data_IF_137975884294
#
_entry.id   IF_137975884294
#
_cell.length_a   1.000
_cell.length_b   1.000
_cell.length_c   1.000
_cell.angle_alpha   90.00
_cell.angle_beta   90.00
_cell.angle_gamma   90.00
#
_symmetry.space_group_name_H-M   'P 1'
#
loop_
_entity.id
_entity.type
_entity.pdbx_description
1 polymer ?
#
# COMPACT_ATOMS: atom_id res chain seq x y z
N UNK A 1 -14.28 10.39 14.26
CA UNK A 1 -14.53 10.41 13.02
C UNK A 1 -13.27 10.32 11.95
N UNK A 2 -12.82 9.39 11.74
CA UNK A 2 -11.34 8.67 11.55
C UNK A 2 -11.56 7.60 10.28
N UNK A 3 -11.61 7.86 8.73
CA UNK A 3 -11.95 7.40 7.51
C UNK A 3 -11.71 8.34 6.86
N UNK A 4 -11.39 7.69 5.84
CA UNK A 4 -10.79 8.27 4.63
C UNK A 4 -11.64 8.28 3.76
N UNK A 5 -12.14 9.41 3.03
CA UNK A 5 -13.17 10.56 2.67
C UNK A 5 -12.69 10.47 1.16
N UNK A 6 -13.85 10.08 0.30
CA UNK A 6 -13.88 9.87 -1.40
C UNK A 6 -14.21 11.21 -1.78
N UNK A 7 -13.02 12.35 -2.52
CA UNK A 7 -13.10 13.85 -2.52
C UNK A 7 -13.18 13.99 -3.87
N UNK A 8 -13.54 12.53 -4.61
CA UNK A 8 -13.31 12.79 -6.00
C UNK A 8 -13.77 11.61 -6.60
N UNK A 9 -14.41 11.33 -7.88
CA UNK A 9 -14.72 9.51 -7.98
C UNK A 9 -14.65 10.20 -10.28
N UNK A 10 -13.60 9.64 -10.90
CA UNK A 10 -13.77 9.32 -12.22
C UNK A 10 -13.90 8.06 -12.30
N UNK A 11 -15.17 8.29 -13.44
CA UNK A 11 -16.01 6.64 -13.81
C UNK A 11 -14.99 6.09 -14.98
N UNK A 12 -14.67 5.13 -15.30
CA UNK A 12 -13.81 4.46 -16.48
C UNK A 12 -14.39 3.25 -16.87
N UNK A 13 -14.90 3.12 -18.09
CA UNK A 13 -15.37 2.19 -18.57
C UNK A 13 -14.44 0.95 -19.27
N UNK A 14 -14.17 -0.06 -18.78
CA UNK A 14 -13.31 -1.38 -19.20
C UNK A 14 -14.32 -2.57 -19.90
N UNK A 15 -13.97 -2.60 -20.79
CA UNK A 15 -15.25 -3.28 -21.96
C UNK A 15 -16.18 -3.22 -21.67
N UNK A 16 -17.10 -4.11 -20.66
CA UNK A 16 -18.42 -4.14 -20.51
C UNK A 16 -18.05 -3.51 -19.10
N UNK A 17 -17.52 -3.53 -17.92
CA UNK A 17 -17.57 -2.98 -16.89
C UNK A 17 -17.36 -1.64 -16.63
N UNK A 18 -18.59 -1.07 -15.65
CA UNK A 18 -17.70 0.01 -15.02
C UNK A 18 -16.57 0.02 -13.78
N UNK A 19 -15.66 0.30 -14.00
CA UNK A 19 -14.88 0.65 -12.77
C UNK A 19 -14.45 2.20 -12.20
N UNK A 20 -13.81 2.54 -11.35
CA UNK A 20 -13.92 3.81 -10.55
C UNK A 20 -12.47 3.87 -10.24
N UNK A 21 -11.98 5.14 -10.46
CA UNK A 21 -10.61 6.17 -10.17
C UNK A 21 -11.16 6.91 -9.52
N UNK A 22 -10.68 6.89 -7.57
CA UNK A 22 -11.40 7.67 -6.50
C UNK A 22 -10.24 8.34 -6.13
N UNK A 23 -10.39 9.66 -5.82
CA UNK A 23 -9.24 10.68 -4.88
C UNK A 23 -10.20 10.75 -3.99
N UNK A 24 -9.04 10.06 -2.45
CA UNK A 24 -9.44 9.62 -1.26
C UNK A 24 -8.58 10.60 -0.58
N UNK A 25 -8.98 11.08 0.55
CA UNK A 25 -8.19 11.88 1.53
C UNK A 25 -8.88 11.61 2.88
N UNK A 26 -7.60 11.13 3.19
CA UNK A 26 -7.21 11.02 4.86
C UNK A 26 -5.85 10.02 5.50
N UNK A 27 -5.87 9.70 6.77
CA UNK A 27 -4.95 9.03 7.33
C UNK A 27 -5.00 7.80 6.84
N UNK A 28 -4.69 7.11 6.01
CA UNK A 28 -4.39 5.94 5.35
C UNK A 28 -4.19 4.39 6.04
N UNK A 29 -3.50 4.95 7.90
CA UNK A 29 -3.19 3.93 8.65
C UNK A 29 -4.51 3.82 9.44
N UNK A 30 -5.42 4.62 9.80
CA UNK A 30 -6.87 4.54 10.54
C UNK A 30 -7.98 3.65 9.22
N UNK A 31 -7.25 3.15 8.49
CA UNK A 31 -8.23 2.83 7.32
C UNK A 31 -8.99 1.58 8.11
N UNK A 32 -10.59 1.88 8.39
CA UNK A 32 -10.72 0.85 8.84
C UNK A 32 -11.18 -0.54 8.54
N UNK A 33 -11.45 -1.61 8.70
CA UNK A 33 -11.72 -2.76 8.28
C UNK A 33 -12.64 -3.15 7.33
N UNK A 34 -13.80 -2.46 7.53
CA UNK A 34 -14.32 -2.25 6.60
C UNK A 34 -14.13 -1.84 5.36
N UNK A 35 -13.56 -0.76 5.19
CA UNK A 35 -12.81 -0.30 4.24
C UNK A 35 -11.58 -0.93 3.55
N UNK A 36 -10.84 -1.83 4.06
CA UNK A 36 -10.32 -2.43 3.30
C UNK A 36 -9.93 -3.36 2.35
N UNK A 37 -8.80 -3.14 1.79
CA UNK A 37 -7.91 -2.83 0.74
C UNK A 37 -7.30 -4.48 0.37
N UNK A 38 -6.92 -5.15 -1.01
CA UNK A 38 -6.49 -5.69 -1.35
C UNK A 38 -4.73 -5.81 -1.59
N UNK A 39 -4.24 -4.38 -2.10
CA UNK A 39 -3.07 -4.27 -2.01
C UNK A 39 -3.39 -2.96 -1.59
N UNK A 40 -2.05 -2.65 -0.86
CA UNK A 40 -1.24 -1.64 -0.46
C UNK A 40 -0.33 -1.03 -1.66
N UNK A 41 -0.11 -0.04 -2.07
CA UNK A 41 1.09 0.48 -2.71
C UNK A 41 2.10 1.58 -2.46
N UNK A 42 3.17 1.16 -2.37
CA UNK A 42 3.84 2.37 -1.38
C UNK A 42 4.70 2.31 -2.77
N UNK A 43 5.78 3.35 -2.44
CA UNK A 43 6.96 3.55 -3.18
C UNK A 43 8.03 4.05 -1.86
N UNK A 44 9.45 3.71 -2.19
CA UNK A 44 10.57 3.78 -1.79
C UNK A 44 12.10 4.54 -2.74
N UNK A 45 12.84 4.28 -2.40
CA UNK A 45 14.32 4.35 -2.57
C UNK A 45 14.66 2.78 -3.05
N UNK A 46 15.35 2.81 -4.38
CA UNK A 46 15.84 1.15 -4.25
C UNK A 46 17.03 0.68 -3.42
N UNK A 47 15.93 -0.34 -2.46
CA UNK A 47 16.91 -0.89 -1.40
C UNK A 47 16.80 -0.19 -0.05
N UNK A 48 16.45 1.12 -0.10
CA UNK A 48 16.38 1.72 1.07
C UNK A 48 14.88 1.74 1.46
N UNK A 49 14.39 1.13 2.55
CA UNK A 49 12.77 0.85 3.56
C UNK A 49 13.45 1.37 4.90
N UNK A 50 14.25 2.22 5.40
CA UNK A 50 14.32 2.87 6.69
C UNK A 50 12.72 3.66 6.95
N UNK A 51 12.52 2.93 8.30
CA UNK A 51 10.98 3.67 8.58
C UNK A 51 10.76 4.59 9.13
N UNK A 52 11.43 6.00 8.37
CA UNK A 52 11.53 6.98 8.93
C UNK A 52 10.34 7.90 8.80
N UNK A 53 9.93 8.32 10.57
CA UNK A 53 8.69 8.84 11.13
C UNK A 53 7.57 9.15 10.62
N UNK A 54 7.84 10.45 9.50
CA UNK A 54 6.74 11.17 8.57
C UNK A 54 6.42 10.56 7.59
N UNK A 55 7.31 9.59 6.99
CA UNK A 55 6.61 8.80 5.76
C UNK A 55 5.29 7.66 6.26
N UNK A 56 5.16 7.60 4.96
CA UNK A 56 4.04 6.38 5.04
C UNK A 56 4.94 5.18 5.77
N UNK A 57 6.19 4.64 5.37
CA UNK A 57 6.73 3.34 5.84
C UNK A 57 7.16 3.45 7.16
N UNK A 58 7.35 5.02 8.06
CA UNK A 58 7.58 5.33 9.41
C UNK A 58 6.23 4.86 10.08
N UNK A 59 4.92 5.11 9.30
CA UNK A 59 3.83 5.12 10.12
C UNK A 59 3.63 3.63 9.83
N UNK A 60 3.58 2.91 9.04
CA UNK A 60 3.25 1.82 8.64
C UNK A 60 4.30 0.55 9.90
N UNK A 61 5.51 1.19 10.51
CA UNK A 61 5.93 0.25 10.93
C UNK A 61 5.86 0.88 12.91
N UNK A 62 5.80 2.07 12.67
CA UNK A 62 5.11 2.76 14.45
C UNK A 62 3.86 2.27 14.62
N UNK A 63 2.82 2.40 14.35
CA UNK A 63 1.52 2.39 14.45
C UNK A 63 0.57 1.11 14.08
N UNK A 64 1.05 0.42 13.13
CA UNK A 64 0.50 -0.78 12.66
C UNK A 64 1.47 -2.62 12.74
N UNK A 65 2.52 -1.97 13.22
CA UNK A 65 4.04 -3.44 13.10
C UNK A 65 4.38 -3.57 11.98
N UNK A 66 3.83 -2.58 10.88
CA UNK A 66 4.22 -3.49 9.58
C UNK A 66 6.16 -3.24 8.83
N UNK A 67 6.76 -3.53 9.22
CA UNK A 67 8.42 -3.84 9.22
C UNK A 67 8.66 -3.71 7.02
N UNK A 68 8.20 -2.97 6.92
CA UNK A 68 8.65 -3.04 5.11
C UNK A 68 10.24 -3.48 4.58
N UNK A 69 10.80 -3.32 5.87
CA UNK A 69 12.06 -3.87 5.15
C UNK A 69 12.29 -5.36 5.37
N UNK A 70 11.69 -5.63 6.43
CA UNK A 70 11.72 -6.99 6.43
C UNK A 70 10.31 -7.52 5.67
N UNK A 71 9.44 -7.21 4.82
CA UNK A 71 8.90 -8.04 3.81
C UNK A 71 9.94 -7.37 2.71
N UNK A 72 10.41 -7.24 2.59
CA UNK A 72 11.36 -6.67 1.52
C UNK A 72 12.64 -7.92 1.17
N UNK A 73 13.03 -8.26 2.81
CA UNK A 73 13.98 -9.68 3.03
C UNK A 73 12.79 -10.67 2.61
N UNK A 74 11.80 -11.20 2.52
CA UNK A 74 10.82 -11.80 3.05
C UNK A 74 9.61 -11.62 1.62
N UNK A 75 9.58 -11.24 0.69
CA UNK A 75 8.84 -10.76 -0.50
C UNK A 75 8.42 -12.40 -1.38
N UNK A 76 7.14 -12.30 -1.95
CA UNK A 76 7.03 -13.78 -2.90
C UNK A 76 7.25 -13.01 -4.03
N UNK A 77 7.27 -12.33 -4.88
CA UNK A 77 8.02 -11.92 -5.89
C UNK A 77 8.83 -11.07 -5.74
N UNK A 78 9.64 -10.81 -6.82
CA UNK A 78 11.20 -9.97 -6.83
C UNK A 78 10.70 -9.64 -8.24
N UNK A 79 10.44 -8.15 -8.77
CA UNK A 79 10.25 -8.29 -10.27
C UNK A 79 10.80 -7.02 -10.50
N UNK A 80 11.79 -6.34 -9.42
CA UNK A 80 12.47 -4.84 -9.79
C UNK A 80 13.53 -4.80 -11.11
N UNK A 81 13.92 -5.95 -11.44
CA UNK A 81 14.50 -5.43 -12.47
C UNK A 81 13.42 -5.58 -14.01
N UNK A 82 12.26 -5.80 -13.90
CA UNK A 82 11.37 -6.13 -14.86
C UNK A 82 10.24 -4.89 -14.88
N UNK A 83 10.17 -4.48 -13.82
CA UNK A 83 9.22 -3.64 -12.98
C UNK A 83 9.20 -2.67 -12.35
N UNK A 84 10.63 -2.30 -11.71
CA UNK A 84 10.77 -1.67 -10.68
C UNK A 84 10.13 -1.82 -8.96
N UNK A 85 9.51 -3.14 -8.97
CA UNK A 85 8.65 -3.38 -7.72
C UNK A 85 8.99 -4.76 -7.68
N UNK A 86 8.14 -5.29 -5.87
CA UNK A 86 8.42 -6.67 -5.18
C UNK A 86 7.03 -6.62 -4.88
N UNK A 87 6.26 -7.61 -4.26
CA UNK A 87 5.37 -8.14 -4.02
C UNK A 87 5.81 -8.95 -2.67
N UNK A 88 4.71 -8.24 -1.53
CA UNK A 88 5.05 -9.17 -0.25
C UNK A 88 4.68 -10.30 -0.20
N UNK A 89 4.40 -11.28 0.49
CA UNK A 89 3.64 -12.71 1.21
C UNK A 89 2.04 -11.35 1.59
N UNK A 90 0.96 -12.21 1.54
CA UNK A 90 -0.07 -11.90 2.64
C UNK A 90 0.52 -11.47 4.16
N UNK A 91 -0.11 -10.06 4.46
CA UNK A 91 -0.19 -9.50 5.58
C UNK A 91 -1.25 -9.86 6.53
N UNK A 92 -1.12 -10.38 7.85
CA UNK A 92 -1.87 -10.70 8.79
C UNK A 92 -3.49 -10.24 8.47
N UNK A 93 -4.25 -11.09 9.00
CA UNK A 93 -5.77 -10.89 8.61
C UNK A 93 -6.27 -9.37 9.90
N UNK A 94 -5.29 -9.00 10.61
CA UNK A 94 -5.81 -8.00 11.28
C UNK A 94 -5.83 -6.86 10.54
N UNK A 95 -4.68 -6.70 9.74
CA UNK A 95 -4.00 -5.25 9.14
C UNK A 95 -5.57 -4.84 7.86
N UNK A 96 -5.94 -3.78 7.91
CA UNK A 96 -6.89 -3.18 6.64
C UNK A 96 -6.00 -3.53 5.30
N UNK A 97 -5.00 -4.00 5.02
CA UNK A 97 -4.02 -4.02 3.66
C UNK A 97 -4.09 -5.46 3.86
N UNK A 98 -4.41 -6.02 2.32
CA UNK A 98 -4.07 -7.78 1.83
C UNK A 98 -2.75 -7.88 1.82
N UNK A 99 -1.80 -7.30 1.05
CA UNK A 99 -0.57 -7.25 0.61
C UNK A 99 -0.04 -5.97 0.35
N UNK A 100 1.73 -5.66 0.49
CA UNK A 100 2.26 -4.53 -0.09
C UNK A 100 2.56 -4.44 -1.59
N UNK A 101 2.51 -3.82 -2.58
CA UNK A 101 3.19 -4.03 -3.64
C UNK A 101 3.74 -2.29 -3.45
N UNK A 102 5.39 -2.42 -3.59
CA UNK A 102 6.83 -1.77 -3.56
C UNK A 102 6.99 -1.34 -4.51
N UNK A 103 6.91 0.07 -5.34
CA UNK A 103 7.85 0.24 -6.43
C UNK A 103 8.91 1.03 -5.67
N UNK A 104 10.35 0.35 -6.08
CA UNK A 104 11.35 1.24 -6.17
C UNK A 104 11.74 2.49 -7.36
N UNK A 105 11.50 3.46 -7.23
CA UNK A 105 11.42 4.62 -7.96
C UNK A 105 13.03 5.17 -8.14
N UNK A 106 14.01 4.95 -9.60
CA UNK A 106 15.30 5.12 -9.40
C UNK A 106 15.31 5.32 -11.20
#
# INVERSE_FOLDING_TARGET
MAGIVVADTIKVTTGNEECEIQLCVGDIIKLPKDDKVDVLVISAFPGDYVPTPPSLIGQLFSRLNIDVRALAKDKKEDLRNLYSCWWSKPLPDHHSFGKILCFEGG
#
